data_IF_924522216336
#
_entry.id   IF_924522216336
#
_cell.length_a   1.000
_cell.length_b   1.000
_cell.length_c   1.000
_cell.angle_alpha   90.00
_cell.angle_beta   90.00
_cell.angle_gamma   90.00
#
_symmetry.space_group_name_H-M   'P 1'
#
loop_
_entity.id
_entity.type
_entity.pdbx_description
1 polymer ?
#
# COMPACT_ATOMS: atom_id res chain seq x y z
N UNK A 1 16.99 -34.12 12.46
CA UNK A 1 16.49 -32.89 11.94
C UNK A 1 18.00 -32.50 10.71
N UNK A 2 17.88 -32.35 9.65
CA UNK A 2 18.91 -31.73 8.82
C UNK A 2 19.29 -30.61 9.05
N UNK A 3 20.36 -30.25 8.63
CA UNK A 3 21.60 -28.81 8.57
C UNK A 3 20.19 -27.72 7.84
N UNK A 4 19.95 -29.06 6.69
CA UNK A 4 19.06 -27.71 5.46
C UNK A 4 17.65 -27.17 6.51
N UNK A 5 16.83 -27.53 7.52
CA UNK A 5 15.77 -27.08 7.81
C UNK A 5 16.14 -26.90 9.05
N UNK A 6 17.15 -26.24 9.84
CA UNK A 6 17.28 -25.28 10.57
C UNK A 6 18.17 -23.61 9.63
N UNK A 7 18.49 -24.28 8.79
CA UNK A 7 18.97 -22.95 7.70
C UNK A 7 17.76 -22.32 7.24
N UNK A 8 16.71 -23.19 6.59
CA UNK A 8 15.23 -22.78 6.37
C UNK A 8 14.83 -22.04 7.36
N UNK A 9 14.42 -22.33 8.98
CA UNK A 9 13.86 -22.26 9.95
C UNK A 9 14.28 -20.48 10.40
N UNK A 10 15.57 -20.70 10.29
CA UNK A 10 16.44 -19.32 10.79
C UNK A 10 15.90 -17.82 9.77
N UNK A 11 16.03 -18.53 8.39
CA UNK A 11 16.12 -17.30 7.31
C UNK A 11 14.41 -17.33 7.36
N UNK A 12 13.72 -18.18 7.33
CA UNK A 12 12.26 -18.38 6.94
C UNK A 12 11.78 -17.05 8.58
N UNK A 13 12.80 -17.37 9.78
CA UNK A 13 11.78 -16.35 11.18
C UNK A 13 12.72 -15.03 10.62
N UNK A 14 13.72 -14.84 10.29
CA UNK A 14 14.84 -13.16 10.09
C UNK A 14 14.29 -13.02 8.78
N UNK A 15 13.29 -13.50 7.75
CA UNK A 15 12.37 -12.75 6.64
C UNK A 15 11.08 -12.47 7.47
N UNK A 16 10.36 -12.44 7.59
CA UNK A 16 9.15 -12.51 8.59
C UNK A 16 9.68 -11.11 9.63
N UNK A 17 10.68 -11.46 10.71
CA UNK A 17 10.81 -9.98 11.59
C UNK A 17 11.53 -9.16 10.64
N UNK A 18 11.86 -9.09 10.13
CA UNK A 18 12.42 -7.99 8.77
C UNK A 18 11.13 -7.26 8.15
N UNK A 19 10.43 -7.88 7.44
CA UNK A 19 8.85 -7.96 7.18
C UNK A 19 8.03 -7.25 8.22
N UNK A 20 7.50 -7.68 9.36
CA UNK A 20 6.78 -7.05 10.35
C UNK A 20 7.81 -5.52 11.10
N UNK A 21 9.31 -5.75 11.00
CA UNK A 21 9.68 -4.29 11.46
C UNK A 21 9.57 -3.03 10.37
N UNK A 22 9.65 -3.58 9.12
CA UNK A 22 9.77 -2.76 8.32
C UNK A 22 8.22 -2.10 8.22
N UNK A 23 7.21 -2.84 8.52
CA UNK A 23 5.62 -2.55 7.97
C UNK A 23 5.27 -1.95 9.26
N UNK A 24 5.60 -1.97 10.46
CA UNK A 24 5.31 -1.71 11.90
C UNK A 24 6.02 -0.56 11.71
N UNK A 25 7.17 -0.18 11.38
CA UNK A 25 7.87 1.24 11.38
C UNK A 25 7.61 2.59 10.50
N UNK A 26 7.02 1.51 9.42
CA UNK A 26 6.19 2.67 8.31
C UNK A 26 4.81 3.26 8.51
N UNK A 27 4.21 2.37 9.19
CA UNK A 27 2.86 2.69 10.30
C UNK A 27 3.00 3.68 11.22
N UNK A 28 4.04 3.56 12.45
CA UNK A 28 4.57 4.70 12.91
C UNK A 28 5.22 5.93 12.42
N UNK A 29 5.88 6.12 11.56
CA UNK A 29 6.46 7.27 11.02
C UNK A 29 5.44 7.44 10.15
N UNK A 30 4.55 7.33 9.57
CA UNK A 30 2.97 7.84 8.73
C UNK A 30 1.50 7.53 9.54
N UNK A 31 1.72 7.55 10.61
CA UNK A 31 0.68 7.61 11.73
C UNK A 31 -0.33 8.78 11.62
N UNK A 32 0.71 9.73 11.72
CA UNK A 32 0.07 11.27 11.93
C UNK A 32 0.43 11.86 11.06
N UNK A 33 0.24 11.33 9.86
CA UNK A 33 0.30 11.99 8.14
C UNK A 33 -0.93 12.34 7.85
N UNK A 34 -1.03 13.11 7.50
CA UNK A 34 -2.68 13.86 7.41
C UNK A 34 -2.73 14.21 5.57
N UNK A 35 -3.44 14.00 4.88
CA UNK A 35 -3.76 15.00 3.48
C UNK A 35 -4.85 15.38 3.85
N UNK A 36 -4.75 16.49 2.89
CA UNK A 36 -5.46 17.73 2.95
C UNK A 36 -6.02 17.97 1.66
N UNK A 37 -7.22 17.71 0.91
CA UNK A 37 -7.98 18.23 0.00
C UNK A 37 -9.21 18.69 0.22
N UNK A 38 -9.32 19.68 -1.50
CA UNK A 38 -10.42 20.30 -1.42
C UNK A 38 -11.37 20.03 -2.19
N UNK A 39 -12.39 19.26 -1.89
CA UNK A 39 -13.15 18.84 -2.48
C UNK A 39 -15.03 19.92 -3.05
N UNK A 40 -14.67 20.83 -4.40
CA UNK A 40 -15.18 21.82 -4.89
C UNK A 40 -15.18 22.85 -3.92
N UNK A 41 -15.98 22.97 -2.91
CA UNK A 41 -15.60 23.97 -1.68
C UNK A 41 -15.37 23.67 -0.43
N UNK A 42 -15.52 22.88 0.18
CA UNK A 42 -15.01 22.20 1.49
C UNK A 42 -13.24 21.33 1.59
N UNK A 43 -13.22 21.86 2.41
CA UNK A 43 -11.59 21.15 3.24
C UNK A 43 -12.17 20.22 3.97
N UNK A 44 -11.71 18.90 3.27
CA UNK A 44 -11.46 17.48 4.14
C UNK A 44 -9.83 17.00 4.14
N UNK A 45 -9.88 16.15 5.39
CA UNK A 45 -8.78 15.57 5.79
C UNK A 45 -9.03 14.44 5.73
N UNK A 46 -7.75 13.49 5.39
CA UNK A 46 -7.96 12.00 5.62
C UNK A 46 -6.75 11.72 5.72
N UNK A 47 -6.52 10.55 7.15
CA UNK A 47 -5.34 10.36 7.58
C UNK A 47 -4.46 9.18 6.12
N UNK A 48 -3.64 9.48 6.10
CA UNK A 48 -2.64 8.93 4.63
C UNK A 48 -2.74 7.41 5.21
N UNK A 49 -2.57 6.82 5.97
CA UNK A 49 -2.18 5.78 6.33
C UNK A 49 -4.09 4.92 6.00
N UNK A 50 -5.17 5.64 6.38
CA UNK A 50 -6.35 5.42 6.16
C UNK A 50 -6.85 5.14 4.42
N UNK A 51 -6.40 6.05 3.99
CA UNK A 51 -6.43 6.31 2.56
C UNK A 51 -5.97 5.49 1.71
N UNK A 52 -4.47 4.61 1.87
CA UNK A 52 -3.73 3.17 1.19
C UNK A 52 -4.50 2.41 1.82
N UNK A 53 -5.11 2.19 3.07
CA UNK A 53 -5.69 0.98 3.65
C UNK A 53 -6.98 0.81 2.49
N UNK A 54 -7.64 1.99 2.51
CA UNK A 54 -8.93 1.86 2.08
C UNK A 54 -8.56 1.32 0.33
N UNK A 55 -7.63 1.72 -0.49
CA UNK A 55 -6.93 1.63 -1.76
C UNK A 55 -6.67 0.22 -1.65
N UNK A 56 -6.06 -0.66 -0.81
CA UNK A 56 -5.42 -1.30 -0.76
C UNK A 56 -6.88 -2.57 -0.42
N UNK A 57 -8.11 -2.65 -0.12
CA UNK A 57 -9.05 -2.91 0.06
C UNK A 57 -9.77 -3.15 -1.03
N UNK A 58 -9.76 -2.41 -1.66
CA UNK A 58 -10.96 -1.98 -3.00
C UNK A 58 -10.30 -3.14 -3.96
N UNK A 59 -8.62 -2.71 -4.06
CA UNK A 59 -8.02 -3.70 -4.69
C UNK A 59 -8.66 -4.98 -4.66
N UNK A 60 -8.17 -5.63 -3.11
CA UNK A 60 -8.44 -6.83 -2.73
C UNK A 60 -10.10 -6.97 -2.98
N UNK A 61 -11.10 -6.21 -2.95
CA UNK A 61 -12.44 -6.73 -2.86
C UNK A 61 -12.65 -7.06 -4.74
N UNK A 62 -11.95 -5.75 -5.71
CA UNK A 62 -12.29 -6.42 -6.98
C UNK A 62 -11.85 -7.54 -7.37
N UNK A 63 -10.32 -7.94 -7.08
CA UNK A 63 -9.84 -9.10 -7.10
C UNK A 63 -10.96 -10.52 -7.07
N UNK A 64 -11.51 -10.08 -5.38
CA UNK A 64 -12.18 -11.48 -5.21
C UNK A 64 -13.64 -11.47 -5.89
N UNK A 65 -13.79 -10.08 -6.67
CA UNK A 65 -15.44 -10.46 -7.83
C UNK A 65 -14.69 -10.68 -8.86
N UNK A 66 -13.40 -10.29 -9.68
CA UNK A 66 -12.75 -10.80 -10.89
C UNK A 66 -12.45 -12.57 -10.59
N UNK A 67 -12.13 -12.80 -9.59
CA UNK A 67 -12.49 -14.60 -9.60
C UNK A 67 -13.51 -14.68 -9.51
N UNK A 68 -14.62 -14.54 -8.75
CA UNK A 68 -15.71 -14.99 -8.84
C UNK A 68 -16.51 -15.18 -9.79
N UNK A 69 -16.35 -14.01 -10.61
CA UNK A 69 -17.13 -13.84 -12.22
C UNK A 69 -16.30 -14.56 -13.26
N UNK A 70 -14.48 -15.37 -12.82
CA UNK A 70 -14.01 -16.31 -13.87
C UNK A 70 -13.39 -15.03 -14.89
N UNK A 71 -13.13 -14.07 -14.53
CA UNK A 71 -12.42 -12.66 -15.48
C UNK A 71 -10.81 -12.99 -15.37
N UNK A 72 -10.60 -13.39 -14.15
CA UNK A 72 -9.30 -13.24 -13.74
C UNK A 72 -8.85 -15.11 -12.52
N UNK A 73 -8.36 -16.26 -12.83
CA UNK A 73 -8.52 -17.36 -12.38
C UNK A 73 -7.41 -18.18 -12.44
N UNK A 74 -6.85 -17.99 -11.01
CA UNK A 74 -5.85 -18.87 -10.62
C UNK A 74 -6.08 -20.15 -10.91
N UNK A 75 -4.82 -20.61 -11.70
CA UNK A 75 -5.35 -22.32 -12.28
C UNK A 75 -5.52 -22.95 -11.08
N UNK A 76 -5.33 -23.05 -9.53
CA UNK A 76 -5.64 -23.59 -8.44
C UNK A 76 -7.06 -23.39 -8.17
N UNK A 77 -7.82 -22.67 -8.50
CA UNK A 77 -9.25 -22.21 -8.37
C UNK A 77 -10.03 -22.79 -9.37
N UNK A 78 -10.02 -23.91 -10.34
CA UNK A 78 -10.60 -24.25 -11.10
C UNK A 78 -12.07 -24.83 -10.68
N UNK A 79 -11.87 -25.55 -9.89
CA UNK A 79 -12.75 -26.78 -9.27
C UNK A 79 -13.79 -26.29 -8.08
N UNK A 80 -12.79 -25.36 -7.01
CA UNK A 80 -13.43 -24.78 -6.04
C UNK A 80 -13.15 -23.46 -5.68
N UNK A 81 -14.22 -22.67 -5.70
CA UNK A 81 -13.81 -20.68 -5.37
C UNK A 81 -13.61 -21.11 -3.95
N UNK A 82 -12.66 -20.43 -3.69
CA UNK A 82 -11.52 -19.72 -2.16
C UNK A 82 -11.88 -18.42 -2.72
N UNK A 83 -11.60 -17.65 -1.25
CA UNK A 83 -11.77 -16.44 -1.17
C UNK A 83 -10.38 -15.95 -1.36
N UNK A 84 -9.77 -15.11 -1.99
CA UNK A 84 -8.19 -14.59 -1.61
C UNK A 84 -7.69 -14.24 -0.34
N UNK A 85 -6.40 -14.94 -0.22
CA UNK A 85 -5.75 -14.59 1.00
C UNK A 85 -5.87 -12.80 1.61
N UNK A 86 -6.00 -12.65 2.24
CA UNK A 86 -5.68 -11.45 2.97
C UNK A 86 -4.14 -10.87 3.73
N UNK A 87 -3.28 -11.96 2.67
CA UNK A 87 -1.83 -11.73 3.28
C UNK A 87 -1.42 -10.89 1.56
N UNK A 88 -2.30 -11.10 0.68
CA UNK A 88 -2.32 -9.58 -0.24
C UNK A 88 -2.39 -8.43 -0.29
N UNK A 89 -3.23 -8.34 0.71
CA UNK A 89 -3.15 -6.92 1.72
C UNK A 89 -2.31 -6.33 1.94
N UNK A 90 -1.54 -6.66 2.77
CA UNK A 90 -0.58 -6.44 3.28
C UNK A 90 0.70 -5.87 2.42
N UNK A 91 0.46 -7.13 1.31
CA UNK A 91 1.62 -6.82 0.37
C UNK A 91 1.42 -5.70 -0.54
N UNK A 92 0.24 -5.42 -0.93
CA UNK A 92 -0.38 -4.06 -2.01
C UNK A 92 0.18 -2.53 -1.15
N UNK A 93 -0.20 -2.87 0.14
CA UNK A 93 -0.10 -1.85 1.18
C UNK A 93 1.47 -1.61 1.40
N UNK A 94 2.29 -2.15 1.41
CA UNK A 94 3.56 -2.39 1.39
C UNK A 94 4.53 -1.54 0.32
N UNK A 95 3.91 -1.93 -1.14
CA UNK A 95 4.10 -1.78 -2.49
C UNK A 95 3.67 -0.36 -2.43
N UNK A 96 2.51 0.26 -2.07
CA UNK A 96 2.22 1.46 -2.40
C UNK A 96 2.97 2.18 -1.61
N UNK A 97 3.17 1.92 -0.12
CA UNK A 97 4.50 2.36 0.79
C UNK A 97 5.95 2.56 0.37
N UNK A 98 6.01 1.86 0.13
CA UNK A 98 7.06 1.46 -0.70
C UNK A 98 7.35 2.66 -1.99
N UNK A 99 6.42 2.70 -3.08
CA UNK A 99 6.42 3.37 -4.73
C UNK A 99 6.13 4.77 -3.99
N UNK A 100 5.39 5.14 -3.26
CA UNK A 100 5.26 6.63 -2.26
C UNK A 100 6.94 7.23 -1.95
N UNK A 101 7.72 6.31 -1.10
CA UNK A 101 8.94 6.37 -0.47
C UNK A 101 9.52 7.35 -1.58
N UNK A 102 9.89 5.99 -2.68
CA UNK A 102 10.64 6.63 -3.72
C UNK A 102 10.42 6.95 -4.50
N UNK A 103 9.19 7.51 -4.54
CA UNK A 103 8.46 8.51 -5.89
C UNK A 103 9.19 10.08 -5.01
N UNK A 104 8.66 10.29 -3.64
CA UNK A 104 8.75 11.41 -2.80
C UNK A 104 10.06 11.94 -2.71
N UNK A 105 11.40 10.87 -2.69
CA UNK A 105 12.63 10.72 -2.71
C UNK A 105 13.17 11.37 -3.86
N UNK A 106 13.04 11.09 -5.25
CA UNK A 106 13.34 11.09 -5.94
C UNK A 106 12.73 12.20 -6.78
N UNK A 107 11.79 12.86 -6.68
CA UNK A 107 10.24 13.98 -7.23
C UNK A 107 10.74 15.06 -5.89
N UNK A 108 11.28 16.44 -6.11
CA UNK A 108 11.30 17.22 -5.20
C UNK A 108 9.74 17.60 -5.40
N UNK A 109 8.81 18.08 -4.43
CA UNK A 109 7.55 18.70 -4.14
C UNK A 109 7.89 19.92 -4.77
N UNK A 110 6.99 20.92 -5.74
CA UNK A 110 7.17 21.93 -6.34
C UNK A 110 6.04 22.68 -5.82
N UNK A 111 6.30 23.79 -5.14
CA UNK A 111 5.08 24.37 -4.56
C UNK A 111 4.33 24.83 -5.56
N UNK A 112 3.48 25.25 -5.42
CA UNK A 112 2.48 26.15 -6.67
C UNK A 112 2.90 27.61 -6.49
N UNK A 113 3.85 28.00 -7.31
CA UNK A 113 3.89 29.65 -7.68
C UNK A 113 3.05 30.42 -7.56
N UNK A 114 2.62 30.60 -6.14
CA UNK A 114 1.67 32.02 -5.96
C UNK A 114 2.08 32.96 -6.85
N UNK A 115 1.26 32.92 -8.15
CA UNK A 115 1.18 33.88 -9.20
C UNK A 115 1.66 35.38 -8.40
N UNK A 116 2.90 35.67 -8.48
CA UNK A 116 3.73 36.91 -8.59
C UNK A 116 3.37 37.40 -9.95
N UNK A 117 2.03 37.29 -10.91
CA UNK A 117 2.00 38.48 -11.59
C UNK A 117 1.66 39.74 -11.19
N UNK A 118 3.27 40.79 -10.43
CA UNK A 118 2.79 41.52 -10.61
C UNK A 118 2.31 42.64 -11.56
N UNK A 119 1.28 43.05 -11.40
CA UNK A 119 0.57 44.73 -12.49
C UNK A 119 1.60 45.03 -12.89
N UNK A 120 1.98 45.47 -13.81
CA UNK A 120 3.19 46.17 -14.54
C UNK A 120 3.34 46.53 -15.63
N UNK A 121 2.30 46.88 -16.08
CA UNK A 121 2.83 48.20 -17.64
C UNK A 121 2.78 49.69 -17.25
#
# INVERSE_FOLDING_TARGET
>A
MTIAAIIKEFVLFGVKQAYACMFGGFLLLFWRTQVYYRVHRDYRAMPLLLGWFLVALFIWLAENIATYVNIWIYPNQMQDWSPVSLAKLSSWYLLMLLSFVLVTTINRVELPQCRAEAPGT
#
